data_IF_593858939514
#
_entry.id   IF_593858939514
#
_cell.length_a   1.000
_cell.length_b   1.000
_cell.length_c   1.000
_cell.angle_alpha   90.00
_cell.angle_beta   90.00
_cell.angle_gamma   90.00
#
_symmetry.space_group_name_H-M   'P 1'
#
loop_
_entity.id
_entity.type
_entity.pdbx_description
1 polymer ?
#
# COMPACT_ATOMS: atom_id res chain seq x y z
N UNK A 1 -7.52 -1.09 -2.69
CA UNK A 1 -9.05 -1.34 -2.27
C UNK A 1 -9.33 -2.03 -1.28
N UNK A 2 -10.55 -1.97 -0.69
CA UNK A 2 -11.94 -2.83 0.24
C UNK A 2 -12.81 -2.08 1.00
N UNK A 3 -13.34 -2.80 1.82
CA UNK A 3 -14.70 -2.44 2.13
C UNK A 3 -14.28 -2.37 3.30
N UNK A 4 -14.84 -1.23 3.74
CA UNK A 4 -15.08 -0.94 5.32
C UNK A 4 -16.31 -1.01 5.98
N UNK A 5 -16.26 -1.34 7.24
CA UNK A 5 -17.70 -1.54 7.92
C UNK A 5 -17.14 -0.92 9.75
N UNK A 6 -18.44 -0.47 9.50
CA UNK A 6 -18.95 0.40 10.81
C UNK A 6 -19.14 -0.80 11.83
N UNK A 7 -18.53 -1.22 12.93
CA UNK A 7 -18.80 -1.94 14.12
C UNK A 7 -18.90 -1.13 15.19
N UNK A 8 -20.23 -1.66 15.92
CA UNK A 8 -20.57 -1.41 17.15
C UNK A 8 -19.49 -2.38 18.43
N UNK A 9 -19.45 -1.32 19.45
CA UNK A 9 -19.63 0.43 19.73
C UNK A 9 -19.10 1.40 18.96
N UNK A 10 -18.41 1.19 18.31
CA UNK A 10 -17.47 2.50 17.28
C UNK A 10 -16.17 2.36 16.84
N UNK A 11 -15.87 1.13 15.93
CA UNK A 11 -15.16 1.33 14.85
C UNK A 11 -15.38 0.94 13.35
N UNK A 12 -14.22 1.36 12.65
CA UNK A 12 -14.41 1.23 11.24
C UNK A 12 -12.92 0.23 10.85
N UNK A 13 -13.68 -0.77 10.18
CA UNK A 13 -12.74 -1.94 10.24
C UNK A 13 -12.64 -1.85 8.27
N UNK A 14 -11.41 -1.72 7.92
CA UNK A 14 -10.93 -1.93 6.41
C UNK A 14 -10.58 -3.37 6.57
N UNK A 15 -11.27 -4.07 5.60
CA UNK A 15 -10.91 -5.75 5.23
C UNK A 15 -10.68 -5.07 3.72
N UNK A 16 -8.93 -5.84 3.62
CA UNK A 16 -8.68 -6.20 2.43
C UNK A 16 -8.47 -7.83 2.05
N UNK A 17 -8.00 -8.52 0.80
CA UNK A 17 -7.96 -9.55 0.51
C UNK A 17 -6.53 -9.06 -0.65
N UNK A 18 -5.17 -9.52 -0.03
CA UNK A 18 -4.01 -9.48 -1.29
C UNK A 18 -4.17 -10.79 -1.89
N UNK A 19 -3.75 -10.85 -3.05
CA UNK A 19 -3.57 -12.00 -3.70
C UNK A 19 -2.62 -11.93 -4.45
N UNK A 20 -1.15 -12.59 -4.63
CA UNK A 20 0.33 -12.18 -5.37
C UNK A 20 0.06 -13.45 -6.13
N UNK A 21 0.83 -13.26 -7.42
CA UNK A 21 0.75 -14.04 -8.63
C UNK A 21 2.29 -13.74 -8.88
N UNK A 22 2.83 -14.28 -10.17
CA UNK A 22 3.90 -14.39 -10.65
C UNK A 22 5.06 -14.80 -10.08
N UNK A 23 6.04 -15.15 -11.12
CA UNK A 23 7.35 -16.22 -11.28
C UNK A 23 8.39 -15.84 -10.08
N UNK A 24 8.21 -14.62 -8.92
CA UNK A 24 9.00 -14.42 -7.97
C UNK A 24 7.81 -14.69 -6.60
N UNK A 25 6.75 -14.73 -6.68
CA UNK A 25 5.82 -15.50 -5.33
C UNK A 25 6.20 -16.20 -4.83
N UNK A 26 6.08 -16.20 -3.81
CA UNK A 26 5.81 -17.43 -2.44
C UNK A 26 5.11 -17.57 -1.57
N UNK A 27 3.99 -18.45 -0.27
CA UNK A 27 3.78 -18.73 -0.06
C UNK A 27 4.03 -17.11 1.35
N UNK A 28 5.75 -17.69 1.55
CA UNK A 28 5.94 -16.94 2.13
C UNK A 28 5.87 -15.30 1.91
N UNK A 29 6.36 -14.91 1.26
CA UNK A 29 6.38 -13.75 0.60
C UNK A 29 5.11 -13.39 0.74
N UNK A 30 4.10 -13.36 0.49
CA UNK A 30 2.37 -13.01 0.46
C UNK A 30 2.04 -12.97 1.86
N UNK A 31 2.61 -13.86 2.49
CA UNK A 31 2.41 -13.65 4.32
C UNK A 31 2.89 -12.96 4.68
N UNK A 32 4.37 -12.40 4.42
CA UNK A 32 4.94 -11.23 4.85
C UNK A 32 4.56 -9.78 4.37
N UNK A 33 3.74 -9.90 2.90
CA UNK A 33 3.21 -8.50 2.34
C UNK A 33 2.28 -8.20 3.21
N UNK A 34 1.45 -9.32 3.69
CA UNK A 34 0.09 -9.22 4.35
C UNK A 34 0.73 -8.80 5.86
N UNK A 35 1.66 -9.39 6.41
CA UNK A 35 2.30 -8.60 7.37
C UNK A 35 2.39 -7.36 7.74
N UNK A 36 3.14 -6.86 6.77
CA UNK A 36 4.10 -5.70 6.77
C UNK A 36 2.59 -4.77 6.74
N UNK A 37 1.66 -5.04 5.41
CA UNK A 37 0.16 -4.08 5.79
C UNK A 37 -0.23 -3.84 6.79
N UNK A 38 -0.93 -5.09 7.50
CA UNK A 38 -1.69 -4.77 8.74
C UNK A 38 -1.13 -4.17 9.45
N UNK A 39 0.17 -5.10 9.76
CA UNK A 39 1.04 -4.13 10.99
C UNK A 39 1.18 -2.82 10.68
N UNK A 40 1.65 -1.95 10.14
CA UNK A 40 1.84 -1.23 9.54
C UNK A 40 0.83 -0.05 9.76
N UNK A 41 -0.16 -0.30 8.84
CA UNK A 41 -1.23 0.60 9.27
C UNK A 41 -2.17 0.24 10.40
N UNK A 42 -1.96 -0.53 11.29
CA UNK A 42 -2.49 -0.65 12.39
C UNK A 42 -2.08 -0.02 14.03
N UNK A 43 -0.68 0.15 13.45
CA UNK A 43 0.87 0.69 14.22
C UNK A 43 0.30 2.19 14.57
N UNK A 44 -0.44 3.11 14.29
CA UNK A 44 -0.65 4.62 14.60
C UNK A 44 -1.75 4.51 16.13
N UNK A 45 -2.85 3.35 15.33
CA UNK A 45 -4.03 3.47 16.12
C UNK A 45 -4.79 4.58 16.08
N UNK A 46 -4.82 4.39 14.59
CA UNK A 46 -5.22 6.01 14.49
C UNK A 46 -7.02 5.80 14.68
N UNK A 47 -7.70 7.49 14.78
CA UNK A 47 -9.31 7.56 15.05
C UNK A 47 -9.37 8.27 13.70
N UNK A 48 -10.83 8.41 13.89
CA UNK A 48 -11.39 9.19 12.98
C UNK A 48 -12.63 9.66 13.54
N UNK A 49 -12.98 11.01 13.46
CA UNK A 49 -14.29 11.68 13.96
C UNK A 49 -15.48 11.45 13.02
N UNK A 50 -16.64 11.00 13.48
CA UNK A 50 -17.05 10.27 12.55
C UNK A 50 -18.91 10.38 13.89
N UNK A 51 -19.97 11.05 13.52
CA UNK A 51 -20.95 11.16 14.32
C UNK A 51 -20.78 11.56 16.05
N UNK A 52 -19.77 12.93 16.33
CA UNK A 52 -19.62 13.09 17.33
C UNK A 52 -18.81 11.96 18.31
N UNK A 53 -18.62 11.36 17.67
CA UNK A 53 -17.61 10.52 18.36
C UNK A 53 -16.29 9.80 17.86
N UNK A 54 -14.95 9.39 17.97
CA UNK A 54 -13.59 9.06 17.91
C UNK A 54 -14.12 7.53 17.50
N UNK A 55 -13.74 7.16 16.21
CA UNK A 55 -14.20 5.60 15.77
C UNK A 55 -12.43 4.83 15.30
N UNK A 56 -11.91 4.09 16.07
CA UNK A 56 -10.91 3.53 16.09
C UNK A 56 -11.02 3.12 14.60
N UNK A 57 -9.93 3.31 13.93
CA UNK A 57 -10.02 2.91 12.80
C UNK A 57 -9.35 1.63 12.62
N UNK A 58 -9.48 0.04 12.07
CA UNK A 58 -8.65 -0.94 11.76
C UNK A 58 -8.39 -1.22 11.29
N UNK A 59 -7.05 -1.98 10.30
CA UNK A 59 -7.24 -2.90 9.20
C UNK A 59 -6.70 -4.23 9.39
N UNK A 60 -7.69 -5.47 8.80
CA UNK A 60 -7.80 -6.32 8.24
C UNK A 60 -7.02 -6.87 7.19
N UNK A 61 -6.15 -7.77 7.16
CA UNK A 61 -5.49 -8.35 5.56
C UNK A 61 -5.26 -9.62 5.67
N UNK A 62 -6.36 -9.87 4.53
CA UNK A 62 -6.37 -11.32 4.46
C UNK A 62 -4.93 -11.85 3.28
N UNK A 63 -4.50 -12.66 2.91
CA UNK A 63 -3.68 -13.16 1.68
C UNK A 63 -4.02 -14.05 1.00
N UNK A 64 -3.51 -14.64 0.22
CA UNK A 64 -3.87 -15.88 -1.08
C UNK A 64 -2.22 -15.47 -1.96
N UNK A 65 -1.79 -16.76 -1.77
CA UNK A 65 -0.73 -17.18 -3.01
C UNK A 65 -1.20 -18.00 -4.18
N UNK A 66 -1.46 -17.25 -5.42
CA UNK A 66 -2.40 -17.97 -6.31
C UNK A 66 -1.14 -17.81 -7.34
N UNK A 67 0.06 -18.80 -7.60
CA UNK A 67 0.78 -19.22 -8.75
C UNK A 67 -0.09 -19.00 -9.98
N UNK A 68 -0.83 -19.67 -9.95
CA UNK A 68 -1.65 -20.80 -11.31
C UNK A 68 -3.04 -19.55 -11.28
N UNK A 69 -3.21 -18.42 -11.10
CA UNK A 69 -3.99 -17.45 -11.38
C UNK A 69 -4.20 -17.31 -12.76
N UNK A 70 -5.56 -17.81 -13.65
CA UNK A 70 -5.93 -17.06 -14.82
C UNK A 70 -6.55 -15.36 -15.22
N UNK A 71 -6.11 -15.29 -15.84
CA UNK A 71 -6.08 -13.64 -16.30
C UNK A 71 -7.75 -13.28 -16.09
N UNK A 72 -8.56 -14.31 -16.49
CA UNK A 72 -9.78 -14.28 -16.39
C UNK A 72 -10.37 -13.93 -15.19
N UNK A 73 -9.77 -14.52 -14.36
CA UNK A 73 -10.46 -14.18 -12.66
C UNK A 73 -9.87 -12.81 -12.19
N UNK A 74 -9.04 -12.23 -12.41
CA UNK A 74 -8.47 -10.98 -12.56
C UNK A 74 -9.34 -9.90 -13.09
N UNK A 75 -9.44 -10.38 -14.27
CA UNK A 75 -10.14 -8.96 -15.45
C UNK A 75 -11.79 -9.15 -14.75
N UNK A 76 -12.24 -10.10 -14.33
CA UNK A 76 -13.46 -10.58 -14.06
C UNK A 76 -13.97 -10.05 -12.52
N UNK A 77 -13.15 -9.29 -11.78
CA UNK A 77 -12.97 -9.28 -10.56
C UNK A 77 -14.24 -8.17 -10.01
N UNK A 78 -15.06 -8.33 -9.30
CA UNK A 78 -16.15 -7.28 -8.58
C UNK A 78 -16.16 -7.77 -7.35
N UNK A 79 -15.46 -8.25 -6.46
CA UNK A 79 -15.31 -7.88 -5.29
C UNK A 79 -14.36 -6.97 -4.58
N UNK A 80 -14.87 -5.95 -4.09
CA UNK A 80 -13.37 -5.05 -3.96
C UNK A 80 -12.62 -5.11 -3.21
N UNK A 81 -12.72 -6.49 -2.27
CA UNK A 81 -11.45 -6.91 -1.21
C UNK A 81 -10.34 -7.27 -1.99
N UNK A 82 -10.72 -7.73 -3.20
CA UNK A 82 -9.61 -8.61 -3.64
C UNK A 82 -8.71 -7.56 -4.60
N UNK A 83 -7.35 -7.70 -3.90
CA UNK A 83 -6.52 -7.06 -4.92
C UNK A 83 -4.90 -7.65 -5.13
N UNK A 84 -4.98 -7.33 -6.63
CA UNK A 84 -4.30 -8.74 -7.21
C UNK A 84 -2.91 -8.11 -7.78
N UNK A 85 -1.84 -8.51 -6.91
CA UNK A 85 -0.30 -7.95 -7.30
C UNK A 85 0.89 -9.48 -8.09
N UNK A 86 1.18 -8.66 -9.12
CA UNK A 86 2.48 -9.44 -10.04
C UNK A 86 3.76 -9.47 -9.41
N UNK A 87 4.18 -10.33 -9.02
CA UNK A 87 5.96 -9.82 -8.47
C UNK A 87 6.83 -10.77 -9.08
N UNK A 88 7.38 -10.22 -9.72
CA UNK A 88 8.82 -10.39 -10.53
C UNK A 88 10.05 -9.92 -10.09
N UNK A 89 11.23 -10.22 -10.58
CA UNK A 89 12.55 -9.85 -10.15
C UNK A 89 12.85 -8.98 -11.05
N UNK A 90 11.89 -8.70 -12.16
CA UNK A 90 12.47 -7.38 -12.96
C UNK A 90 10.60 -6.70 -13.28
N UNK A 91 11.39 -5.35 -12.93
CA UNK A 91 9.55 -4.10 -13.23
C UNK A 91 10.58 -3.25 -14.04
N UNK A 92 9.42 -2.88 -15.23
CA UNK A 92 10.21 -1.71 -16.33
C UNK A 92 9.73 -0.66 -15.33
N UNK A 93 10.54 0.19 -15.61
CA UNK A 93 11.28 1.42 -14.43
C UNK A 93 11.78 0.84 -13.40
N UNK A 94 12.03 0.05 -12.69
CA UNK A 94 12.74 -0.43 -11.70
C UNK A 94 12.08 -0.48 -10.52
N UNK A 95 10.84 -0.17 -10.53
CA UNK A 95 10.42 -0.02 -9.18
C UNK A 95 8.49 -0.93 -8.85
N UNK A 96 8.38 -0.91 -8.04
CA UNK A 96 6.77 -1.36 -7.69
C UNK A 96 5.58 0.14 -7.71
N UNK A 97 4.67 -0.66 -8.36
CA UNK A 97 3.68 0.29 -8.90
C UNK A 97 2.28 -0.21 -8.32
N UNK A 98 1.40 0.52 -8.29
CA UNK A 98 -0.28 -0.09 -8.18
C UNK A 98 -0.52 0.77 -10.02
N UNK A 99 -1.43 0.50 -10.41
CA UNK A 99 -2.11 1.07 -11.85
C UNK A 99 -2.47 2.57 -11.70
N UNK A 100 -3.17 2.75 -10.66
CA UNK A 100 -3.57 4.30 -10.31
C UNK A 100 -4.17 4.76 -9.38
N UNK A 101 -4.58 5.72 -8.46
CA UNK A 101 -4.81 5.67 -7.06
C UNK A 101 -6.21 5.05 -6.81
N UNK A 102 -6.53 4.17 -6.26
CA UNK A 102 -7.65 3.62 -5.85
C UNK A 102 -7.54 2.16 -6.26
N UNK A 103 -6.48 2.15 -7.50
CA UNK A 103 -6.46 0.58 -8.14
C UNK A 103 -6.23 -0.69 -7.67
N UNK A 104 -6.78 -1.60 -7.39
CA UNK A 104 -7.02 -2.95 -6.87
C UNK A 104 -5.86 -3.99 -7.69
N UNK A 105 -5.15 -3.41 -8.56
CA UNK A 105 -4.03 -4.13 -9.68
C UNK A 105 -2.97 -3.28 -9.64
N UNK A 106 -1.52 -4.16 -9.63
CA UNK A 106 -0.40 -3.71 -9.77
C UNK A 106 0.69 -4.71 -9.50
N UNK A 107 1.80 -4.42 -9.16
CA UNK A 107 3.43 -4.89 -9.89
C UNK A 107 3.99 -4.66 -8.95
N UNK A 108 4.52 -5.66 -7.83
CA UNK A 108 6.34 -5.72 -7.42
C UNK A 108 7.04 -6.16 -8.04
N UNK A 109 8.24 -5.54 -7.73
CA UNK A 109 9.41 -5.88 -8.09
C UNK A 109 10.23 -6.57 -6.50
N UNK A 110 10.62 -7.73 -6.59
CA UNK A 110 10.85 -8.69 -5.67
C UNK A 110 11.82 -8.12 -4.85
N UNK A 111 13.05 -7.13 -5.41
CA UNK A 111 14.50 -6.32 -4.40
C UNK A 111 13.62 -5.61 -3.37
N UNK A 112 12.52 -5.05 -3.92
CA UNK A 112 11.94 -4.37 -3.04
C UNK A 112 10.98 -4.46 -1.84
N UNK A 113 10.80 -5.48 -1.50
CA UNK A 113 9.88 -6.67 -0.73
C UNK A 113 10.82 -7.52 -0.08
N UNK A 114 12.51 -6.80 1.12
CA UNK A 114 12.94 -7.59 1.36
C UNK A 114 12.14 -7.17 3.17
N UNK A 115 12.75 -8.18 4.15
CA UNK A 115 12.06 -7.83 5.38
C UNK A 115 12.64 -6.94 6.38
N UNK A 116 11.68 -5.97 6.48
CA UNK A 116 11.48 -4.43 7.28
C UNK A 116 11.80 -3.32 5.90
N UNK A 117 11.25 -3.68 4.92
CA UNK A 117 10.54 -2.63 3.67
C UNK A 117 9.34 -2.31 4.14
N UNK A 118 9.02 -0.90 3.59
CA UNK A 118 7.76 -0.42 3.82
C UNK A 118 6.88 -0.57 2.08
N UNK A 119 7.28 -1.06 1.24
CA UNK A 119 7.31 -1.13 0.35
C UNK A 119 5.44 -1.64 -0.44
N UNK A 120 5.31 -2.62 0.51
CA UNK A 120 3.86 -2.98 0.03
C UNK A 120 3.42 -2.15 0.97
N UNK A 121 3.23 -1.43 1.99
CA UNK A 121 2.13 -0.68 2.95
C UNK A 121 2.17 0.41 2.15
N UNK A 122 3.10 0.71 1.49
CA UNK A 122 3.29 2.41 0.55
C UNK A 122 1.94 1.99 -0.84
N UNK A 123 1.66 1.12 -1.48
CA UNK A 123 1.33 0.73 -2.81
C UNK A 123 -0.38 0.54 -1.95
N UNK A 124 -0.16 -0.03 -1.01
CA UNK A 124 -1.70 -0.30 -0.65
C UNK A 124 -2.14 0.97 -0.29
N UNK A 125 -1.40 1.79 0.52
CA UNK A 125 -2.29 2.97 0.37
C UNK A 125 -2.24 3.86 -1.13
N UNK A 126 -1.67 3.77 -2.00
CA UNK A 126 -2.19 3.76 -3.17
C UNK A 126 -3.73 3.00 -3.74
N UNK A 127 -3.34 1.81 -3.64
CA UNK A 127 -4.62 0.68 -3.54
C UNK A 127 -5.66 1.80 -2.88
N UNK A 128 -5.49 2.51 -1.76
CA UNK A 128 -6.66 3.13 -0.97
C UNK A 128 -7.05 4.59 -1.56
N UNK A 129 -6.42 4.89 -2.59
CA UNK A 129 -6.82 6.44 -3.08
C UNK A 129 -5.65 7.43 -2.68
N UNK A 130 -4.38 6.80 -1.81
CA UNK A 130 -3.56 8.20 -1.00
C UNK A 130 -2.57 8.10 -2.52
N UNK A 131 -2.42 9.46 -2.81
CA UNK A 131 -1.25 10.09 -3.73
C UNK A 131 0.24 10.72 -2.56
N UNK A 132 1.08 10.43 -3.09
CA UNK A 132 2.36 11.17 -2.72
C UNK A 132 2.03 12.49 -2.55
N UNK A 133 2.54 13.56 -1.40
CA UNK A 133 2.69 14.65 -0.58
C UNK A 133 3.56 15.44 -2.13
N UNK A 134 3.19 16.44 -2.07
CA UNK A 134 3.87 17.77 -3.08
C UNK A 134 5.01 18.11 -2.58
N UNK A 135 5.24 18.47 -1.04
CA UNK A 135 6.03 18.81 -0.84
C UNK A 135 6.85 17.42 -0.28
N UNK A 136 8.80 17.27 -1.40
CA UNK A 136 9.08 16.10 -1.69
C UNK A 136 10.59 16.43 -0.31
N UNK A 137 10.23 17.48 0.59
CA UNK A 137 11.29 17.90 1.43
C UNK A 137 11.25 18.26 2.86
N UNK A 138 11.30 16.79 3.21
CA UNK A 138 11.46 16.56 4.79
C UNK A 138 12.35 16.83 5.61
N UNK A 139 13.29 17.01 5.37
CA UNK A 139 14.67 17.92 6.31
C UNK A 139 14.01 18.52 7.44
N UNK A 140 14.27 18.39 8.52
CA UNK A 140 13.83 18.63 10.13
C UNK A 140 12.58 18.99 10.37
N UNK A 141 11.99 17.93 9.50
CA UNK A 141 10.46 17.74 9.70
C UNK A 141 9.60 16.64 10.53
N UNK A 142 11.05 15.07 10.96
CA UNK A 142 10.71 14.32 11.29
C UNK A 142 10.85 12.78 10.53
N UNK A 143 10.30 11.97 11.21
CA UNK A 143 9.94 10.54 10.82
C UNK A 143 9.28 10.69 9.14
N UNK A 144 9.83 10.19 7.96
CA UNK A 144 8.71 10.15 6.64
C UNK A 144 7.58 9.34 6.84
N UNK A 145 6.41 9.67 6.09
CA UNK A 145 4.94 9.39 6.13
C UNK A 145 5.25 7.89 5.40
N UNK A 146 4.08 7.29 5.24
CA UNK A 146 4.24 6.02 4.41
C UNK A 146 4.16 6.49 2.70
N UNK A 147 3.47 8.02 2.58
CA UNK A 147 2.80 7.99 1.19
C UNK A 147 4.08 8.89 0.56
N UNK A 148 5.62 8.90 1.52
CA UNK A 148 6.51 9.54 0.79
C UNK A 148 7.49 9.14 -0.56
N UNK A 149 7.12 9.12 -1.36
CA UNK A 149 8.12 8.42 -1.96
C UNK A 149 9.32 8.38 -1.75
N UNK A 150 10.73 7.08 -2.40
CA UNK A 150 12.10 7.61 -2.59
C UNK A 150 12.74 8.19 -2.73
N UNK A 151 12.16 9.09 -3.91
CA UNK A 151 13.32 10.52 -4.25
C UNK A 151 13.24 11.59 -3.35
N UNK A 152 12.37 11.43 -1.71
CA UNK A 152 12.08 12.53 -0.77
C UNK A 152 13.62 12.65 0.29
N UNK A 153 13.60 14.01 0.29
CA UNK A 153 14.77 14.49 0.59
C UNK A 153 14.52 14.13 2.48
N UNK A 154 15.30 13.63 2.92
CA UNK A 154 15.48 13.91 4.54
C UNK A 154 16.47 14.00 5.56
N UNK A 155 16.28 14.17 6.62
CA UNK A 155 17.50 14.23 7.52
C UNK A 155 18.52 13.30 7.37
N UNK A 156 19.72 13.44 7.88
CA UNK A 156 20.91 11.99 6.87
C UNK A 156 20.69 10.50 7.86
N UNK A 157 19.82 10.65 8.97
CA UNK A 157 19.53 8.96 9.62
C UNK A 157 18.18 8.15 8.91
N UNK A 158 17.69 9.23 7.94
CA UNK A 158 16.49 8.80 7.38
C UNK A 158 17.12 8.14 5.79
N UNK A 159 18.42 8.63 5.39
CA UNK A 159 18.71 8.33 3.61
C UNK A 159 19.21 6.96 3.33
N UNK A 160 19.31 6.34 2.26
CA UNK A 160 20.43 5.08 2.47
C UNK A 160 21.57 5.21 3.01
N UNK A 161 21.91 5.95 2.48
CA UNK A 161 23.43 6.84 3.34
C UNK A 161 23.36 7.87 3.90
N UNK A 162 24.17 8.08 5.21
CA UNK A 162 24.01 8.97 6.04
C UNK A 162 25.16 9.82 5.82
N UNK A 163 26.01 9.11 5.25
CA UNK A 163 27.38 10.24 4.93
C UNK A 163 27.05 11.03 3.58
N UNK A 164 26.15 11.09 2.57
CA UNK A 164 25.71 11.75 1.15
C UNK A 164 24.98 13.26 1.44
N UNK A 165 25.46 13.88 0.68
CA UNK A 165 24.49 15.32 0.63
C UNK A 165 23.24 14.67 -0.14
N UNK A 166 22.08 15.18 1.02
CA UNK A 166 20.73 15.04 0.57
C UNK A 166 20.51 15.58 -1.24
N UNK A 167 19.91 14.25 -1.75
CA UNK A 167 19.64 14.62 -3.34
C UNK A 167 20.43 13.82 -4.35
N UNK A 168 21.46 13.69 -3.82
CA UNK A 168 22.64 12.78 -4.45
C UNK A 168 22.22 11.34 -4.42
N UNK A 169 23.34 10.10 -5.32
CA UNK A 169 23.00 8.69 -5.23
C UNK A 169 23.02 8.51 -3.32
N UNK A 170 22.33 7.68 -3.05
CA UNK A 170 22.29 7.00 -1.05
C UNK A 170 21.88 8.77 -0.35
N UNK A 171 21.90 9.87 -1.12
CA UNK A 171 21.21 10.81 -0.26
C UNK A 171 19.62 11.09 -0.19
N UNK A 172 18.62 10.00 -0.48
CA UNK A 172 17.84 10.30 -0.16
C UNK A 172 17.28 9.08 0.72
N UNK A 173 15.28 9.25 1.01
CA UNK A 173 14.79 8.50 2.31
C UNK A 173 14.91 7.15 1.57
N UNK A 174 15.38 6.29 2.41
CA UNK A 174 15.66 4.72 2.38
C UNK A 174 14.16 3.90 2.88
N UNK A 175 13.34 3.63 2.25
CA UNK A 175 11.92 3.42 2.71
C UNK A 175 11.58 2.36 3.54
N UNK A 176 12.57 1.97 4.57
CA UNK A 176 12.33 1.30 5.73
C UNK A 176 12.20 1.87 6.92
N UNK A 177 12.34 3.43 6.42
CA UNK A 177 12.48 4.47 7.80
C UNK A 177 10.76 4.63 7.83
N UNK A 178 9.69 5.00 6.12
CA UNK A 178 8.86 5.54 6.72
C UNK A 178 7.67 4.55 7.79
N UNK A 179 6.84 5.21 8.18
CA UNK A 179 5.37 4.77 8.92
C UNK A 179 4.21 5.46 8.56
N UNK A 180 3.41 5.19 8.74
CA UNK A 180 2.06 5.60 8.73
C UNK A 180 1.33 6.26 9.85
N UNK A 181 1.21 7.11 9.51
CA UNK A 181 0.77 8.13 10.75
C UNK A 181 -0.86 8.32 11.11
N UNK A 182 -0.86 8.77 11.94
CA UNK A 182 -2.66 9.49 11.73
C UNK A 182 -3.03 10.31 11.09
N UNK A 183 -2.40 11.14 10.34
CA UNK A 183 -2.93 11.73 9.09
C UNK A 183 -2.69 11.36 7.55
N UNK A 184 -1.98 10.09 7.68
CA UNK A 184 -1.85 9.21 6.48
C UNK A 184 -4.09 8.75 6.61
N UNK A 185 -3.67 8.10 7.87
CA UNK A 185 -5.29 7.47 7.85
C UNK A 185 -6.50 8.38 7.79
N UNK A 186 -6.22 9.60 8.15
CA UNK A 186 -7.40 10.84 8.10
C UNK A 186 -7.41 11.42 6.67
N UNK A 187 -6.50 11.20 5.71
CA UNK A 187 -6.69 11.17 4.19
C UNK A 187 -7.65 10.14 3.33
N UNK A 188 -7.58 8.93 4.19
CA UNK A 188 -8.36 7.96 3.42
C UNK A 188 -10.11 9.03 3.55
N UNK A 189 -10.16 9.88 4.23
CA UNK A 189 -11.33 10.55 4.58
C UNK A 189 -12.60 9.33 4.94
N UNK A 190 -12.40 8.13 5.66
CA UNK A 190 -13.41 7.29 5.77
C UNK A 190 -15.30 7.72 6.36
N UNK A 191 -14.95 9.11 7.10
CA UNK A 191 -16.36 9.72 7.17
C UNK A 191 -16.92 10.27 6.19
N UNK A 192 -16.13 10.31 5.30
CA UNK A 192 -16.79 11.06 3.65
C UNK A 192 -17.56 10.02 3.02
N UNK A 193 -17.08 8.65 3.32
CA UNK A 193 -17.69 7.59 2.46
C UNK A 193 -19.32 7.17 2.57
N UNK A 194 -19.34 6.88 1.48
CA UNK A 194 -21.65 6.47 1.38
C UNK A 194 -21.51 5.00 2.25
N UNK A 195 -21.80 4.84 2.94
CA UNK A 195 -22.24 3.52 3.62
C UNK A 195 -23.74 3.13 2.98
N UNK A 196 -23.66 1.97 3.17
CA UNK A 196 -24.63 1.35 2.85
C UNK A 196 -25.13 -0.09 3.39
N UNK A 197 -26.12 -0.06 4.60
CA UNK A 197 -26.32 -1.07 5.55
C UNK A 197 -24.83 -1.56 6.33
N UNK A 198 -23.92 -0.10 7.23
CA UNK A 198 -22.75 0.08 7.91
C UNK A 198 -21.60 -0.31 6.99
N UNK A 199 -21.88 -0.89 5.38
CA UNK A 199 -20.76 -1.16 4.82
C UNK A 199 -20.28 -0.01 3.53
N UNK A 200 -19.07 0.49 3.46
CA UNK A 200 -18.87 1.06 2.26
C UNK A 200 -17.91 0.64 1.47
N UNK A 201 -17.28 1.19 0.07
CA UNK A 201 -16.31 0.53 -0.61
C UNK A 201 -15.16 1.96 -0.62
N UNK A 202 -13.70 1.84 -0.46
CA UNK A 202 -12.60 2.51 -0.32
C UNK A 202 -11.46 2.04 -1.18
N UNK A 203 -11.58 3.01 -2.32
CA UNK A 203 -10.61 2.55 -3.84
C UNK A 203 -11.57 2.40 -5.03
N UNK A 204 -10.81 1.73 -6.09
CA UNK A 204 -11.49 1.44 -7.54
C UNK A 204 -11.26 0.14 -8.24
N UNK A 205 -12.16 -0.03 -9.15
CA UNK A 205 -12.01 -1.69 -9.85
C UNK A 205 -10.93 -1.10 -10.69
N UNK A 206 -9.30 -1.65 -10.99
CA UNK A 206 -8.94 -1.78 -12.28
C UNK A 206 -9.08 -2.92 -12.95
N UNK A 207 -8.89 -3.86 -12.18
CA UNK A 207 -9.29 -5.20 -12.63
C UNK A 207 -8.06 -5.77 -13.96
N UNK A 208 -6.65 -5.37 -14.21
CA UNK A 208 -5.88 -5.13 -14.97
C UNK A 208 -4.95 -6.44 -14.97
N UNK A 209 -4.77 -7.60 -15.91
CA UNK A 209 -3.83 -8.51 -15.77
C UNK A 209 -2.65 -7.84 -16.55
N UNK A 210 -1.31 -8.33 -15.10
CA UNK A 210 -0.02 -8.29 -15.70
C UNK A 210 0.56 -9.32 -16.60
N UNK A 211 1.21 -9.16 -17.40
CA UNK A 211 2.27 -10.22 -18.33
C UNK A 211 3.62 -10.30 -17.46
N UNK A 212 4.61 -11.49 -17.97
CA UNK A 212 5.99 -11.32 -17.21
C UNK A 212 6.25 -9.68 -18.14
N UNK A 213 7.39 -8.97 -17.55
CA UNK A 213 7.85 -7.55 -18.10
C UNK A 213 8.99 -8.20 -18.67
N UNK A 214 9.21 -8.99 -18.79
CA UNK A 214 10.56 -9.88 -19.67
C UNK A 214 9.77 -10.56 -20.75
N UNK A 215 8.47 -10.22 -20.71
CA UNK A 215 8.07 -11.25 -22.40
C UNK A 215 7.37 -9.96 -23.00
N UNK A 216 7.51 -8.74 -22.42
CA UNK A 216 7.37 -7.96 -23.40
C UNK A 216 8.26 -7.01 -24.47
N UNK A 217 8.04 -7.45 -24.92
CA UNK A 217 8.92 -6.69 -26.47
C UNK A 217 8.56 -5.30 -26.47
N UNK A 218 9.55 -4.21 -26.75
CA UNK A 218 9.50 -3.03 -27.15
C UNK A 218 9.53 -2.64 -28.18
#
# INVERSE_FOLDING_TARGET
>A
MGIVEILSPGSFVIFSHIITYGNASTPELTEQIRDEIETMWNEPGAYVFFNERDYLVQFKISAEHKPLIEPEEILGNDDPNNNYFRIEEFAHGNISFVDGLGCNTGYFKLENLYKGSTTAAHEYGHTLGLQHPADLDLRGKGIPGIMYPRGTLVDPQFQYDPSKPAGVPGGTMHPMYRKVHQEDVALLKIHRLNFINNIAVVGDFSSIWHPDHKDIKH
#
